data_IF_542558535263
#
_entry.id   IF_542558535263
#
_cell.length_a   1.000
_cell.length_b   1.000
_cell.length_c   1.000
_cell.angle_alpha   90.00
_cell.angle_beta   90.00
_cell.angle_gamma   90.00
#
_symmetry.space_group_name_H-M   'P 1'
#
loop_
_entity.id
_entity.type
_entity.pdbx_description
1 polymer ?
#
# COMPACT_ATOMS: atom_id res chain seq x y z
N UNK A 1 -24.13 -18.65 51.42
CA UNK A 1 -22.83 -18.48 50.58
C UNK A 1 -22.37 -19.22 50.02
N UNK A 2 -22.07 -20.15 49.51
CA UNK A 2 -21.18 -19.95 48.82
C UNK A 2 -21.63 -19.92 46.99
N UNK A 3 -22.98 -19.54 47.27
CA UNK A 3 -23.38 -19.16 45.72
C UNK A 3 -23.42 -17.76 45.84
N UNK A 4 -23.41 -17.14 46.80
CA UNK A 4 -23.18 -15.34 47.25
C UNK A 4 -21.64 -15.33 46.16
N UNK A 5 -20.82 -16.03 46.58
CA UNK A 5 -19.18 -16.02 46.64
C UNK A 5 -18.91 -16.08 45.13
N UNK A 6 -19.87 -16.98 44.39
CA UNK A 6 -19.49 -17.55 43.26
C UNK A 6 -20.17 -16.33 41.95
N UNK A 7 -21.14 -15.85 42.69
CA UNK A 7 -21.67 -14.29 41.80
C UNK A 7 -20.98 -13.55 41.90
N UNK A 8 -20.19 -13.38 42.74
CA UNK A 8 -18.97 -11.95 43.28
C UNK A 8 -17.72 -12.48 42.48
N UNK A 9 -17.33 -13.75 42.22
CA UNK A 9 -16.37 -14.16 41.45
C UNK A 9 -16.50 -13.87 39.90
N UNK A 10 -18.12 -14.50 39.59
CA UNK A 10 -18.62 -14.09 38.54
C UNK A 10 -18.64 -12.68 37.91
N UNK A 11 -18.81 -11.67 38.75
CA UNK A 11 -19.32 -10.14 38.83
C UNK A 11 -17.47 -9.61 38.25
N UNK A 12 -16.33 -9.94 38.62
CA UNK A 12 -15.25 -9.76 38.43
C UNK A 12 -14.85 -9.78 37.35
N UNK A 13 -15.43 -10.90 35.74
CA UNK A 13 -15.31 -11.47 34.92
C UNK A 13 -14.01 -11.40 34.49
N UNK A 14 -13.47 -12.55 35.44
CA UNK A 14 -12.18 -13.44 35.15
C UNK A 14 -11.68 -13.64 33.67
N UNK A 15 -10.48 -13.43 33.36
CA UNK A 15 -10.03 -13.49 31.87
C UNK A 15 -9.06 -13.98 32.16
N UNK A 16 -9.12 -15.04 30.87
CA UNK A 16 -7.69 -15.75 30.73
C UNK A 16 -6.39 -14.91 29.62
N UNK A 17 -5.56 -14.51 29.61
CA UNK A 17 -4.94 -14.33 28.56
C UNK A 17 -4.11 -15.72 27.84
N UNK A 18 -4.56 -15.51 26.83
CA UNK A 18 -3.90 -16.52 25.97
C UNK A 18 -2.32 -16.15 25.64
N UNK A 19 -1.88 -17.27 24.80
CA UNK A 19 -0.47 -16.97 24.46
C UNK A 19 -0.13 -15.42 23.56
N UNK A 20 0.35 -14.63 23.31
CA UNK A 20 1.08 -13.19 22.51
C UNK A 20 0.97 -14.02 21.23
N UNK A 21 0.32 -13.22 20.61
CA UNK A 21 0.12 -13.74 19.24
C UNK A 21 0.58 -12.35 18.39
N UNK A 22 2.22 -12.36 18.09
CA UNK A 22 2.66 -11.17 17.01
C UNK A 22 1.40 -10.95 15.71
N UNK A 23 0.76 -10.11 15.70
CA UNK A 23 0.05 -9.69 14.50
C UNK A 23 0.75 -8.67 13.88
N UNK A 24 1.36 -9.00 12.69
CA UNK A 24 1.95 -7.97 11.84
C UNK A 24 1.64 -7.07 11.36
N UNK A 25 2.24 -6.08 12.30
CA UNK A 25 1.41 -4.82 12.50
C UNK A 25 1.77 -3.83 11.02
N UNK A 26 1.34 -3.05 10.55
CA UNK A 26 1.10 -2.69 9.02
C UNK A 26 2.25 -1.99 8.32
N UNK A 27 2.43 -2.85 6.72
CA UNK A 27 3.10 -2.77 6.02
C UNK A 27 3.46 -1.32 5.67
N UNK A 28 3.90 -0.86 5.07
CA UNK A 28 4.44 0.55 4.03
C UNK A 28 2.87 0.67 4.09
N UNK A 29 2.95 2.52 3.41
CA UNK A 29 2.41 3.16 2.54
C UNK A 29 3.03 3.37 1.17
N UNK A 30 2.86 2.47 0.11
CA UNK A 30 3.39 2.97 -0.73
C UNK A 30 2.75 3.53 -1.98
N UNK A 31 2.95 4.69 -2.43
CA UNK A 31 1.95 5.32 -3.38
C UNK A 31 2.90 5.13 -4.74
N UNK A 32 2.63 4.95 -5.25
CA UNK A 32 2.74 4.52 -7.09
C UNK A 32 1.91 5.74 -8.06
N UNK A 33 3.15 6.53 -8.57
CA UNK A 33 2.39 7.67 -9.97
C UNK A 33 2.91 7.18 -11.12
N UNK A 34 2.12 7.37 -11.75
CA UNK A 34 2.38 6.56 -13.07
C UNK A 34 2.13 7.80 -14.13
N UNK A 35 3.21 8.07 -14.93
CA UNK A 35 2.96 8.77 -16.36
C UNK A 35 2.04 8.41 -17.43
N UNK A 36 0.65 8.91 -18.12
CA UNK A 36 0.13 8.16 -18.98
C UNK A 36 0.43 9.64 -20.11
N UNK A 37 1.05 10.30 -19.96
CA UNK A 37 1.79 11.65 -21.19
C UNK A 37 1.78 11.22 -22.38
N UNK A 38 2.03 11.85 -23.50
CA UNK A 38 1.88 11.23 -24.38
C UNK A 38 3.21 10.35 -25.30
N UNK A 39 4.17 11.10 -24.31
CA UNK A 39 6.01 9.95 -24.57
C UNK A 39 6.12 8.63 -24.20
N UNK A 40 4.94 8.47 -22.79
CA UNK A 40 4.79 6.80 -22.97
C UNK A 40 4.51 5.97 -23.87
N UNK A 41 3.14 6.55 -25.23
CA UNK A 41 3.25 5.90 -26.52
C UNK A 41 4.29 5.22 -27.06
N UNK A 42 5.63 5.69 -26.85
CA UNK A 42 6.78 5.31 -27.34
C UNK A 42 7.18 3.97 -27.68
N UNK A 43 7.41 3.21 -28.55
CA UNK A 43 7.39 1.76 -28.93
C UNK A 43 9.18 1.74 -28.55
N UNK A 44 9.87 1.85 -27.66
CA UNK A 44 11.69 1.58 -27.34
C UNK A 44 11.66 0.94 -26.44
N UNK A 45 10.85 0.36 -25.79
CA UNK A 45 11.38 -1.26 -24.75
C UNK A 45 11.13 -2.53 -25.72
N UNK A 46 11.78 -3.62 -25.02
CA UNK A 46 12.07 -4.42 -25.98
C UNK A 46 11.52 -6.12 -24.86
N UNK A 47 10.37 -6.51 -25.34
CA UNK A 47 9.80 -7.88 -24.54
C UNK A 47 9.54 -8.55 -25.59
N UNK A 48 10.05 -10.22 -25.33
CA UNK A 48 9.82 -11.09 -26.36
C UNK A 48 10.11 -10.95 -27.69
N UNK A 49 11.34 -10.22 -27.87
CA UNK A 49 11.54 -9.75 -29.24
C UNK A 49 10.78 -8.88 -29.59
N UNK A 50 9.60 -8.39 -29.09
CA UNK A 50 8.90 -6.85 -29.80
C UNK A 50 9.03 -5.66 -29.22
N UNK A 51 8.89 -5.27 -29.69
CA UNK A 51 8.70 -3.66 -29.60
C UNK A 51 7.16 -2.89 -28.86
N UNK A 52 7.67 -2.96 -27.45
CA UNK A 52 6.11 -2.33 -26.70
C UNK A 52 6.25 -0.94 -26.19
N UNK A 53 5.15 -0.25 -26.22
CA UNK A 53 5.13 1.09 -25.43
C UNK A 53 5.62 1.14 -24.25
N UNK A 54 6.10 2.20 -23.56
CA UNK A 54 6.21 2.74 -21.93
C UNK A 54 5.41 2.33 -21.27
N UNK A 55 4.37 2.41 -21.41
CA UNK A 55 3.07 2.60 -20.50
C UNK A 55 2.99 0.85 -20.27
N UNK A 56 3.32 0.10 -21.17
CA UNK A 56 3.17 -1.12 -21.52
C UNK A 56 4.12 -2.44 -20.57
N UNK A 57 5.38 -1.98 -20.79
CA UNK A 57 6.57 -2.51 -20.30
C UNK A 57 6.25 -2.14 -18.77
N UNK A 58 5.73 -0.78 -18.08
CA UNK A 58 6.02 0.10 -16.46
C UNK A 58 4.84 -1.10 -16.74
N UNK A 59 3.69 -1.69 -16.78
CA UNK A 59 2.93 -2.39 -16.16
C UNK A 59 3.31 -3.61 -16.22
N UNK A 60 3.77 -3.91 -16.85
CA UNK A 60 4.38 -5.72 -16.47
C UNK A 60 5.19 -5.87 -15.22
N UNK A 61 5.98 -4.59 -15.18
CA UNK A 61 6.89 -4.84 -13.90
C UNK A 61 6.79 -4.03 -12.68
N UNK A 62 5.99 -3.24 -12.81
CA UNK A 62 4.75 -2.85 -11.60
C UNK A 62 3.87 -3.71 -10.86
N UNK A 63 3.26 -4.85 -12.41
CA UNK A 63 2.45 -5.42 -12.07
C UNK A 63 3.04 -6.27 -10.82
N UNK A 64 4.28 -6.95 -11.40
CA UNK A 64 4.68 -8.00 -10.50
C UNK A 64 5.16 -7.61 -9.31
N UNK A 65 5.56 -6.49 -8.74
CA UNK A 65 6.40 -5.20 -7.99
C UNK A 65 5.24 -5.47 -6.69
N UNK A 66 4.18 -5.32 -7.60
CA UNK A 66 2.43 -5.58 -6.63
C UNK A 66 2.05 -6.59 -6.09
N UNK A 67 2.41 -7.54 -7.22
CA UNK A 67 2.29 -9.27 -6.22
C UNK A 67 3.21 -9.71 -5.33
N UNK A 68 4.38 -9.07 -5.10
CA UNK A 68 5.29 -9.18 -4.18
C UNK A 68 5.37 -8.84 -2.71
N UNK A 69 4.37 -7.76 -2.89
CA UNK A 69 4.34 -6.75 -1.75
C UNK A 69 2.85 -7.01 -0.33
N UNK A 70 2.72 -8.16 -0.38
CA UNK A 70 1.92 -8.47 0.39
C UNK A 70 2.68 -7.87 1.82
N UNK A 71 1.12 -7.32 2.36
CA UNK A 71 1.09 -6.47 3.74
C UNK A 71 1.71 -5.28 3.49
N UNK A 72 1.89 -4.74 2.39
CA UNK A 72 2.32 -3.41 2.27
C UNK A 72 0.56 -2.96 2.20
N UNK A 73 0.40 -1.33 2.03
CA UNK A 73 -0.65 -0.61 1.55
C UNK A 73 0.14 -0.30 0.46
N UNK A 74 -0.68 -0.30 -1.21
CA UNK A 74 -0.42 0.30 -1.71
C UNK A 74 -1.56 1.14 -2.75
N UNK A 75 -1.38 2.08 -2.88
CA UNK A 75 -2.22 2.97 -3.68
C UNK A 75 -1.31 3.33 -4.90
N UNK A 76 -2.59 3.89 -6.14
CA UNK A 76 -1.90 4.05 -7.14
C UNK A 76 -2.41 5.76 -7.96
N UNK A 77 -1.36 6.65 -8.21
CA UNK A 77 -2.06 7.61 -8.92
C UNK A 77 -1.80 7.96 -10.44
N UNK A 78 -2.29 8.18 -11.22
CA UNK A 78 -2.19 8.28 -12.67
C UNK A 78 -2.31 10.10 -12.92
N UNK A 79 -1.22 10.47 -13.74
CA UNK A 79 -0.85 11.46 -14.23
C UNK A 79 -0.66 11.85 -15.28
N UNK A 80 -0.92 13.09 -15.91
CA UNK A 80 -0.65 13.43 -17.29
C UNK A 80 -0.59 15.07 -17.32
N UNK A 81 -1.68 15.60 -17.55
CA UNK A 81 -2.08 17.16 -17.73
C UNK A 81 -2.56 17.50 -16.30
N UNK A 82 -2.94 16.87 -15.20
CA UNK A 82 -3.57 16.91 -13.93
C UNK A 82 -2.79 15.33 -13.28
N UNK A 83 -2.88 15.57 -12.11
CA UNK A 83 -3.01 14.03 -11.38
C UNK A 83 -4.16 13.72 -10.70
N UNK A 84 -4.70 12.45 -10.45
CA UNK A 84 -5.70 11.80 -10.19
C UNK A 84 -5.81 10.40 -9.40
N UNK A 85 -6.09 10.16 -8.10
CA UNK A 85 -6.09 9.21 -7.52
C UNK A 85 -6.98 7.79 -8.03
N UNK A 86 -5.91 7.24 -8.83
CA UNK A 86 -7.04 5.89 -9.30
C UNK A 86 -7.40 4.56 -8.01
N UNK A 87 -6.41 4.54 -7.43
CA UNK A 87 -6.70 3.93 -6.31
C UNK A 87 -6.38 4.52 -4.77
N UNK A 88 -6.78 4.41 -3.86
CA UNK A 88 -6.57 5.01 -2.27
C UNK A 88 -5.47 3.14 -1.68
N UNK A 89 -4.46 4.12 -0.72
CA UNK A 89 -4.01 3.13 0.01
C UNK A 89 -5.18 1.73 0.43
N UNK A 90 -4.59 0.87 -0.23
CA UNK A 90 -5.54 -0.67 0.24
C UNK A 90 -4.17 -1.46 0.75
N UNK A 91 -5.07 -2.87 1.39
CA UNK A 91 -4.28 -4.24 1.01
C UNK A 91 -4.74 -5.12 0.32
N UNK A 92 -5.74 -4.53 -1.18
CA UNK A 92 -6.07 -4.85 -1.80
C UNK A 92 -5.60 -5.19 -2.85
N UNK A 93 -4.26 -5.41 -3.26
CA UNK A 93 -3.15 -5.73 -4.24
C UNK A 93 -3.83 -6.09 -5.34
N UNK A 94 -5.25 -6.67 -5.32
CA UNK A 94 -5.47 -7.22 -6.86
C UNK A 94 -6.48 -6.38 -7.40
N UNK A 95 -7.26 -5.69 -6.34
CA UNK A 95 -7.98 -4.43 -7.02
C UNK A 95 -6.87 -3.25 -8.07
N UNK A 96 -5.53 -3.48 -6.88
CA UNK A 96 -4.57 -2.44 -7.07
C UNK A 96 -4.43 -2.69 -8.60
N UNK A 97 -3.71 -4.01 -8.84
CA UNK A 97 -3.14 -4.63 -10.22
C UNK A 97 -4.29 -4.40 -11.46
N UNK A 98 -5.84 -4.45 -11.10
CA UNK A 98 -6.54 -4.49 -11.99
C UNK A 98 -6.89 -2.96 -12.92
N UNK A 99 -6.78 -2.18 -11.66
CA UNK A 99 -6.99 -0.78 -11.96
C UNK A 99 -5.64 -0.06 -12.53
N UNK A 100 -4.31 -0.66 -12.58
CA UNK A 100 -3.02 -0.84 -13.02
C UNK A 100 -3.43 -0.98 -14.80
N UNK A 101 -4.03 -2.39 -14.61
CA UNK A 101 -4.03 -2.99 -16.26
C UNK A 101 -5.24 -2.41 -16.77
N UNK A 102 -5.92 -1.71 -16.23
CA UNK A 102 -7.10 -1.18 -16.98
C UNK A 102 -6.61 0.25 -17.46
N UNK A 103 -5.33 1.06 -16.86
CA UNK A 103 -4.99 2.27 -17.12
C UNK A 103 -4.42 2.34 -18.35
N UNK A 104 -5.10 3.84 -19.58
CA UNK A 104 -4.51 3.61 -20.81
C UNK A 104 -3.92 5.48 -20.99
N UNK A 105 -3.70 5.13 -22.03
CA UNK A 105 -2.17 6.26 -22.47
C UNK A 105 -3.61 7.23 -22.92
N UNK A 106 -3.41 9.24 -22.59
CA UNK A 106 -3.73 9.96 -22.81
C UNK A 106 -5.16 10.29 -21.60
N UNK A 107 -5.42 9.29 -21.11
CA UNK A 107 -7.06 9.27 -20.32
C UNK A 107 -6.66 10.58 -19.38
N UNK A 108 -5.81 11.25 -19.09
CA UNK A 108 -5.79 12.22 -18.40
C UNK A 108 -4.83 13.11 -19.24
N UNK A 109 -4.70 13.20 -20.17
CA UNK A 109 -3.88 14.25 -21.18
C UNK A 109 -2.53 13.77 -21.67
N UNK A 110 -1.92 14.60 -22.14
CA UNK A 110 -0.88 14.67 -23.02
C UNK A 110 0.33 15.12 -22.23
N UNK A 111 0.22 16.06 -21.73
CA UNK A 111 1.50 16.34 -20.82
C UNK A 111 1.79 16.24 -19.92
N UNK A 112 3.00 16.15 -19.01
CA UNK A 112 3.26 15.80 -17.61
C UNK A 112 3.56 17.23 -16.54
N UNK A 113 2.32 16.76 -15.45
CA UNK A 113 2.20 17.29 -14.48
C UNK A 113 3.06 16.45 -13.26
N UNK A 114 4.14 16.74 -13.20
CA UNK A 114 5.09 15.69 -11.72
C UNK A 114 4.77 16.75 -10.61
N UNK A 115 4.74 18.12 -10.34
CA UNK A 115 4.44 18.29 -9.11
C UNK A 115 3.41 17.83 -8.53
N UNK A 116 1.88 18.51 -9.59
CA UNK A 116 0.81 17.63 -8.85
C UNK A 116 1.13 16.05 -8.33
N UNK A 117 1.32 15.50 -9.21
CA UNK A 117 1.50 14.05 -8.62
C UNK A 117 2.11 14.04 -7.50
N UNK A 118 3.30 14.46 -7.12
CA UNK A 118 4.19 14.44 -5.69
C UNK A 118 2.89 15.08 -4.42
N UNK A 119 2.30 16.23 -5.42
CA UNK A 119 1.14 17.24 -4.19
C UNK A 119 0.14 15.93 -3.50
N UNK A 120 -0.55 15.55 -4.56
CA UNK A 120 -1.57 14.49 -4.54
C UNK A 120 -0.49 13.41 -3.65
N UNK A 121 0.39 12.74 -3.99
CA UNK A 121 0.95 11.88 -2.82
C UNK A 121 1.09 11.66 -1.94
N UNK A 122 1.62 13.47 -1.68
CA UNK A 122 2.00 14.01 -0.34
C UNK A 122 0.58 14.19 0.91
N UNK A 123 -0.32 14.94 0.07
CA UNK A 123 -1.98 14.69 0.89
C UNK A 123 -2.31 13.54 0.77
N UNK A 124 -2.01 12.48 0.25
CA UNK A 124 -3.00 11.28 0.35
C UNK A 124 -2.16 10.18 1.48
N UNK A 125 -0.92 10.46 1.41
CA UNK A 125 -0.16 9.42 2.24
C UNK A 125 -0.41 10.68 4.10
N UNK A 126 -0.69 11.92 3.56
CA UNK A 126 -0.13 12.32 5.11
C UNK A 126 -2.05 11.86 5.88
N UNK A 127 -3.00 11.05 5.15
CA UNK A 127 -4.37 11.19 5.60
C UNK A 127 -4.35 10.10 6.99
N UNK A 128 -3.17 9.38 6.79
CA UNK A 128 -2.53 7.17 7.44
C UNK A 128 -1.55 8.60 8.35
N UNK A 129 -1.45 7.83 9.88
CA UNK A 129 -0.50 7.56 10.60
C UNK A 129 0.40 6.73 10.12
N UNK A 130 1.46 6.61 9.34
CA UNK A 130 2.43 5.49 9.16
C UNK A 130 3.45 6.42 9.60
N UNK A 131 4.14 5.57 10.00
CA UNK A 131 5.94 5.78 9.80
C UNK A 131 6.74 5.70 8.64
N UNK A 132 6.30 4.97 7.78
CA UNK A 132 6.86 5.11 6.13
C UNK A 132 6.72 5.04 5.23
N UNK A 133 6.37 6.31 4.94
CA UNK A 133 5.82 6.86 3.57
C UNK A 133 6.82 6.52 2.35
N UNK A 134 6.03 6.01 1.30
CA UNK A 134 7.04 5.86 0.05
C UNK A 134 5.98 6.26 -0.76
N UNK A 135 6.65 7.19 -1.73
CA UNK A 135 6.04 7.51 -3.17
C UNK A 135 7.34 7.34 -4.08
N UNK A 136 6.89 6.36 -5.51
CA UNK A 136 7.66 5.92 -6.48
C UNK A 136 6.86 6.22 -7.46
N UNK A 137 8.01 6.95 -8.07
CA UNK A 137 7.33 8.24 -9.09
C UNK A 137 8.05 7.75 -10.62
N UNK A 138 6.82 7.58 -11.41
CA UNK A 138 7.40 7.38 -12.67
C UNK A 138 7.64 8.16 -13.45
N UNK A 139 7.87 8.14 -14.83
CA UNK A 139 7.87 9.32 -15.52
C UNK A 139 9.32 9.10 -16.95
N UNK A 140 9.04 9.77 -18.32
CA UNK A 140 9.69 9.52 -19.29
C UNK A 140 10.05 10.93 -19.60
N UNK A 141 9.63 12.16 -19.05
CA UNK A 141 10.02 13.41 -19.46
C UNK A 141 10.42 14.26 -18.76
N UNK A 142 9.89 15.73 -18.64
CA UNK A 142 10.28 17.04 -18.24
C UNK A 142 8.77 17.03 -17.54
N UNK A 143 8.38 18.29 -16.53
CA UNK A 143 7.11 18.89 -16.15
C UNK A 143 6.91 19.89 -17.14
N UNK A 144 5.84 19.70 -17.75
CA UNK A 144 5.33 20.26 -18.82
C UNK A 144 3.86 21.09 -18.59
N UNK A 145 3.21 20.53 -17.46
CA UNK A 145 1.76 20.92 -17.13
C UNK A 145 1.89 20.81 -15.25
N UNK A 146 0.78 21.22 -14.82
CA UNK A 146 0.34 21.53 -13.21
C UNK A 146 0.43 22.88 -12.88
N UNK A 147 -0.20 23.21 -12.22
CA UNK A 147 -0.46 24.36 -11.16
C UNK A 147 0.79 24.22 -9.95
N UNK A 148 1.03 23.27 -9.55
CA UNK A 148 2.66 23.02 -8.65
C UNK A 148 3.61 22.63 -9.10
N UNK A 149 4.70 23.11 -8.84
CA UNK A 149 5.97 23.30 -9.74
C UNK A 149 6.62 22.01 -8.85
N UNK A 150 7.13 21.18 -9.41
CA UNK A 150 7.92 19.91 -8.84
C UNK A 150 8.74 20.41 -7.52
N UNK A 151 9.70 21.25 -7.93
CA UNK A 151 10.46 21.92 -6.59
C UNK A 151 9.32 22.68 -5.38
N UNK A 152 8.10 23.15 -5.23
CA UNK A 152 7.62 23.47 -4.39
C UNK A 152 6.77 21.58 -3.62
N UNK A 153 6.44 20.94 -4.97
CA UNK A 153 6.31 19.77 -4.02
C UNK A 153 7.26 19.14 -3.59
N UNK A 154 8.53 19.24 -3.58
CA UNK A 154 9.31 18.72 -3.00
C UNK A 154 9.62 19.00 -1.58
N UNK A 155 9.30 20.92 -1.34
CA UNK A 155 9.14 20.86 -0.20
C UNK A 155 8.01 20.39 0.91
N UNK A 156 7.02 20.30 0.32
CA UNK A 156 5.81 19.78 0.71
C UNK A 156 5.97 18.33 1.64
N UNK A 157 6.65 17.50 0.36
CA UNK A 157 7.17 16.16 0.61
C UNK A 157 7.96 15.76 1.50
N UNK A 158 9.04 16.69 1.52
CA UNK A 158 10.42 16.78 2.96
C UNK A 158 9.86 17.08 3.99
N UNK A 159 8.48 18.26 3.91
CA UNK A 159 8.04 18.56 5.54
C UNK A 159 7.03 17.33 5.93
N UNK A 160 6.10 16.72 4.87
CA UNK A 160 5.21 15.15 5.72
C UNK A 160 6.09 14.32 5.45
N UNK A 161 7.95 14.05 5.77
CA UNK A 161 8.62 12.75 5.38
C UNK A 161 8.33 11.51 4.72
N UNK A 162 8.22 12.57 3.60
CA UNK A 162 7.74 11.20 2.57
C UNK A 162 8.43 10.77 1.63
N UNK A 163 9.00 9.81 1.63
CA UNK A 163 10.64 9.29 0.80
C UNK A 163 10.20 9.56 -0.96
N UNK A 164 10.80 9.69 -1.75
CA UNK A 164 10.62 9.82 -3.25
C UNK A 164 11.32 9.26 -3.61
N UNK A 165 11.41 7.76 -4.06
CA UNK A 165 12.04 7.21 -5.09
C UNK A 165 11.70 7.55 -6.61
N UNK A 166 12.67 8.15 -7.80
CA UNK A 166 12.13 8.35 -9.13
C UNK A 166 12.68 7.32 -10.35
N UNK A 167 12.20 6.84 -11.12
CA UNK A 167 12.12 6.19 -11.96
C UNK A 167 12.05 6.99 -13.34
N UNK A 168 12.85 7.24 -14.35
CA UNK A 168 13.28 7.41 -15.49
C UNK A 168 13.15 6.37 -16.28
N UNK A 169 12.26 6.63 -17.64
CA UNK A 169 11.94 5.45 -18.42
C UNK A 169 12.15 6.11 -19.37
N UNK A 170 12.75 4.97 -20.75
CA UNK A 170 13.16 5.11 -22.19
C UNK A 170 13.85 4.92 -22.21
N UNK A 171 14.67 4.12 -24.01
CA UNK A 171 15.44 3.86 -24.37
C UNK A 171 16.62 5.05 -24.41
N UNK A 172 18.21 5.32 -24.49
CA UNK A 172 18.83 6.42 -25.30
C UNK A 172 18.81 6.49 -26.12
N UNK A 173 18.27 5.09 -27.28
CA UNK A 173 18.45 5.60 -28.57
C UNK A 173 17.59 3.92 -29.42
N UNK A 174 17.30 4.61 -30.22
CA UNK A 174 15.71 3.80 -30.73
C UNK A 174 15.99 4.33 -32.93
N UNK A 175 15.80 3.81 -33.46
CA UNK A 175 16.05 3.17 -34.70
C UNK A 175 14.67 3.65 -35.06
N UNK A 176 14.34 5.13 -35.99
CA UNK A 176 13.38 5.82 -36.67
C UNK A 176 13.31 5.19 -37.94
N UNK A 177 12.44 4.69 -38.59
CA UNK A 177 12.02 4.50 -39.56
C UNK A 177 11.41 6.19 -40.28
N UNK A 178 11.91 6.41 -41.38
CA UNK A 178 11.53 7.96 -42.11
C UNK A 178 11.68 7.55 -43.69
N UNK A 179 10.44 8.49 -44.15
CA UNK A 179 10.31 7.84 -45.70
C UNK A 179 12.25 8.39 -46.44
N UNK A 180 12.93 9.17 -45.76
CA UNK A 180 14.00 9.51 -46.38
C UNK A 180 15.27 8.38 -45.53
N UNK A 181 14.51 7.21 -45.22
CA UNK A 181 15.98 6.09 -44.64
C UNK A 181 16.02 6.48 -42.96
N UNK A 182 16.65 5.03 -42.62
CA UNK A 182 16.76 4.52 -40.84
C UNK A 182 17.23 5.70 -40.51
N UNK A 183 17.12 6.45 -39.21
CA UNK A 183 18.02 7.32 -38.24
C UNK A 183 17.75 7.03 -36.94
N UNK A 184 19.33 7.16 -36.01
CA UNK A 184 19.40 6.98 -34.79
C UNK A 184 19.16 8.52 -34.07
N UNK A 185 17.61 8.05 -32.80
CA UNK A 185 17.27 9.54 -32.48
C UNK A 185 16.98 8.70 -31.36
N UNK A 186 17.52 10.02 -30.36
CA UNK A 186 17.48 9.64 -28.48
C UNK A 186 15.93 9.94 -28.23
N UNK A 187 14.85 8.85 -28.39
CA UNK A 187 13.63 9.18 -27.75
C UNK A 187 13.28 9.74 -25.62
N UNK A 188 14.34 9.66 -25.68
CA UNK A 188 14.29 10.33 -23.56
C UNK A 188 14.80 11.72 -23.91
N UNK A 189 15.00 12.45 -25.24
CA UNK A 189 15.92 13.30 -25.07
C UNK A 189 15.13 14.96 -23.98
N UNK A 190 13.87 14.45 -23.71
CA UNK A 190 12.87 15.33 -23.20
C UNK A 190 12.77 15.28 -21.31
N UNK A 191 13.55 13.94 -20.83
CA UNK A 191 13.80 13.32 -19.70
C UNK A 191 14.53 14.09 -19.25
N UNK A 192 14.08 14.99 -17.58
CA UNK A 192 14.70 15.62 -16.73
C UNK A 192 15.41 14.59 -15.73
N UNK A 193 16.30 13.78 -15.60
CA UNK A 193 16.69 13.67 -15.20
C UNK A 193 17.96 14.11 -13.76
N UNK A 194 18.09 15.38 -14.43
CA UNK A 194 18.65 16.41 -12.60
C UNK A 194 17.54 16.85 -12.10
N UNK A 195 16.42 17.09 -12.30
CA UNK A 195 15.05 17.12 -11.55
C UNK A 195 14.57 15.76 -10.95
N UNK A 196 14.83 14.79 -11.60
CA UNK A 196 14.00 13.67 -11.26
C UNK A 196 15.01 12.90 -9.70
N UNK A 197 16.92 13.37 -9.83
CA UNK A 197 17.83 12.78 -8.96
C UNK A 197 17.48 13.83 -7.85
N UNK A 198 17.15 14.91 -7.99
CA UNK A 198 16.89 16.34 -7.06
C UNK A 198 15.77 15.39 -6.24
N UNK A 199 15.17 15.21 -6.72
CA UNK A 199 13.39 15.12 -6.19
C UNK A 199 13.80 13.65 -4.64
N UNK A 200 14.61 12.58 -5.69
CA UNK A 200 14.77 11.77 -5.05
C UNK A 200 16.21 11.94 -3.70
N UNK A 201 16.65 12.43 -3.97
CA UNK A 201 17.95 12.65 -3.01
C UNK A 201 17.76 13.72 -1.83
N UNK A 202 16.71 14.72 -1.76
CA UNK A 202 16.74 15.79 -1.67
C UNK A 202 15.59 14.76 -0.32
N UNK A 203 14.82 13.67 -0.67
CA UNK A 203 13.90 13.23 0.13
C UNK A 203 14.41 11.74 1.10
N UNK A 204 15.88 11.74 0.67
CA UNK A 204 16.09 10.12 0.86
C UNK A 204 16.22 9.28 0.84
N UNK A 205 15.03 9.47 -0.75
CA UNK A 205 15.07 8.62 -1.83
C UNK A 205 16.62 8.00 -2.85
N UNK A 206 16.05 7.50 -4.27
CA UNK A 206 17.30 7.18 -5.21
C UNK A 206 16.26 7.47 -6.56
N UNK A 207 16.78 7.93 -7.07
CA UNK A 207 16.79 8.48 -9.01
C UNK A 207 17.34 6.80 -9.44
N UNK A 208 17.03 6.29 -10.20
CA UNK A 208 17.05 5.06 -11.16
C UNK A 208 16.79 5.73 -12.58
N UNK A 209 17.44 5.01 -13.79
CA UNK A 209 17.73 5.15 -15.11
C UNK A 209 17.46 3.50 -15.56
N UNK A 210 15.96 3.24 -16.35
CA UNK A 210 15.53 2.30 -16.76
C UNK A 210 15.46 2.23 -18.54
N UNK A 211 16.23 1.68 -19.31
CA UNK A 211 16.53 1.81 -20.69
C UNK A 211 15.90 1.03 -21.35
N UNK A 212 15.60 -0.21 -20.56
CA UNK A 212 15.03 -1.13 -20.76
C UNK A 212 14.09 -2.03 -20.11
N UNK A 213 13.75 -3.35 -20.55
CA UNK A 213 12.69 -4.04 -19.57
C UNK A 213 13.24 -4.65 -18.23
N UNK A 214 14.74 -5.10 -18.55
CA UNK A 214 15.35 -5.70 -17.56
C UNK A 214 15.87 -4.66 -16.76
N UNK A 215 16.42 -3.50 -16.92
CA UNK A 215 16.75 -2.41 -16.15
C UNK A 215 15.72 -2.30 -15.17
N UNK A 216 14.63 -2.17 -15.36
CA UNK A 216 12.83 -1.70 -15.01
C UNK A 216 12.86 -2.95 -14.31
N UNK A 217 12.95 -4.13 -14.13
CA UNK A 217 12.86 -5.10 -12.99
C UNK A 217 13.52 -5.06 -12.35
N UNK A 218 15.17 -4.77 -12.32
CA UNK A 218 16.29 -4.73 -11.43
C UNK A 218 15.83 -3.89 -10.52
N UNK A 219 15.40 -2.69 -10.89
CA UNK A 219 15.01 -1.34 -10.56
C UNK A 219 14.28 -1.39 -9.34
N UNK A 220 12.96 -2.33 -9.56
CA UNK A 220 11.95 -2.94 -8.45
C UNK A 220 12.68 -3.91 -7.42
N UNK A 221 13.66 -4.17 -7.86
CA UNK A 221 14.29 -5.47 -7.00
C UNK A 221 14.89 -4.49 -6.20
N UNK A 222 15.62 -3.64 -6.46
CA UNK A 222 16.30 -2.96 -5.75
C UNK A 222 15.63 -2.38 -4.71
N UNK A 223 14.30 -1.31 -4.95
CA UNK A 223 13.39 -0.58 -4.19
C UNK A 223 12.98 -1.49 -3.23
N UNK A 224 12.20 -3.31 -3.26
CA UNK A 224 12.15 -3.79 -2.42
C UNK A 224 13.03 -4.54 -1.50
N UNK A 225 14.81 -4.27 -1.83
CA UNK A 225 15.63 -4.31 -0.58
C UNK A 225 16.29 -2.94 0.00
N UNK A 226 15.77 -1.83 -0.32
CA UNK A 226 16.00 -0.74 0.28
C UNK A 226 15.16 -0.46 1.25
N UNK A 227 13.65 -1.02 0.90
CA UNK A 227 12.55 -0.14 1.81
C UNK A 227 12.10 -1.55 2.00
N UNK A 228 12.81 -2.59 3.23
CA UNK A 228 12.95 -3.43 3.48
C UNK A 228 10.95 -3.22 4.56
N UNK A 229 10.53 -4.29 4.65
CA UNK A 229 9.62 -4.58 6.03
C UNK A 229 9.79 -4.21 7.05
N UNK A 230 9.68 -3.35 7.79
CA UNK A 230 10.02 -2.96 9.35
C UNK A 230 8.58 -3.84 10.02
N UNK A 231 8.40 -5.00 10.28
CA UNK A 231 7.79 -6.13 11.08
C UNK A 231 7.67 -5.21 12.55
N UNK A 232 6.87 -4.31 12.87
CA UNK A 232 6.71 -3.95 14.60
C UNK A 232 5.65 -4.84 14.58
N UNK A 233 5.98 -5.93 15.62
CA UNK A 233 4.77 -6.54 15.75
C UNK A 233 3.98 -6.37 17.18
N UNK A 234 2.91 -6.06 16.80
CA UNK A 234 2.10 -5.50 18.00
C UNK A 234 1.66 -6.94 18.31
N UNK A 235 1.87 -7.33 19.75
CA UNK A 235 1.86 -8.22 20.68
C UNK A 235 0.46 -7.96 21.18
N UNK A 236 -0.99 -8.91 20.20
CA UNK A 236 -2.06 -9.01 20.74
C UNK A 236 -2.19 -10.26 21.77
N UNK A 237 -2.57 -10.73 22.80
CA UNK A 237 -3.04 -11.44 24.10
C UNK A 237 -4.76 -11.48 23.93
N UNK A 238 -4.82 -12.11 23.43
CA UNK A 238 -6.50 -12.66 23.11
C UNK A 238 -6.84 -13.09 24.57
N UNK A 239 -8.05 -12.75 24.57
CA UNK A 239 -8.37 -12.73 26.23
C UNK A 239 -9.46 -13.31 26.15
N UNK A 240 -9.96 -14.37 26.76
CA UNK A 240 -11.41 -15.30 26.51
C UNK A 240 -11.96 -15.05 28.20
N UNK A 241 -13.07 -15.14 28.29
CA UNK A 241 -13.99 -14.83 29.37
C UNK A 241 -13.71 -15.97 30.64
N UNK A 242 -13.69 -16.14 31.39
CA UNK A 242 -14.40 -17.11 32.32
C UNK A 242 -15.19 -17.13 32.76
N UNK A 243 -16.00 -16.14 33.13
CA UNK A 243 -17.28 -15.66 33.63
C UNK A 243 -18.05 -16.87 33.56
N UNK A 244 -18.68 -17.40 32.65
CA UNK A 244 -19.61 -18.78 32.19
C UNK A 244 -19.06 -19.84 33.40
N UNK A 245 -17.86 -20.15 34.04
CA UNK A 245 -18.03 -21.26 34.45
C UNK A 245 -18.46 -20.96 36.21
N UNK A 246 -17.70 -19.55 36.74
CA UNK A 246 -18.93 -19.72 37.97
C UNK A 246 -20.25 -19.07 38.19
N UNK A 247 -20.57 -18.93 36.88
CA UNK A 247 -22.02 -18.60 37.04
C UNK A 247 -22.38 -19.76 36.92
N UNK A 248 -22.55 -20.68 35.70
CA UNK A 248 -22.95 -22.12 35.31
C UNK A 248 -23.02 -22.92 36.94
N UNK A 249 -21.84 -23.13 37.51
CA UNK A 249 -21.96 -23.57 39.06
C UNK A 249 -22.97 -22.88 39.95
N UNK A 250 -23.02 -21.46 40.07
CA UNK A 250 -23.92 -20.71 41.13
C UNK A 250 -25.00 -21.12 40.64
N UNK A 251 -25.44 -21.39 39.10
CA UNK A 251 -26.90 -21.86 39.07
C UNK A 251 -27.30 -22.96 39.24
N UNK A 252 -26.71 -23.84 39.29
CA UNK A 252 -26.77 -25.59 38.97
C UNK A 252 -26.93 -25.68 40.47
N UNK A 253 -26.11 -24.91 41.57
CA UNK A 253 -26.18 -25.07 42.98
C UNK A 253 -27.84 -24.68 43.95
N UNK A 254 -27.95 -22.83 42.90
CA UNK A 254 -28.96 -22.83 43.15
C UNK A 254 -30.27 -23.57 42.97
N UNK A 255 -30.47 -24.30 41.60
CA UNK A 255 -31.28 -25.05 41.10
C UNK A 255 -31.10 -26.47 42.22
N UNK A 256 -30.30 -27.34 42.64
CA UNK A 256 -30.22 -28.09 43.55
C UNK A 256 -30.48 -27.96 44.56
N UNK A 257 -30.42 -26.58 45.23
CA UNK A 257 -30.99 -26.34 46.42
C UNK A 257 -32.46 -26.63 46.18
N UNK A 258 -32.81 -25.18 45.16
CA UNK A 258 -34.63 -25.17 45.07
C UNK A 258 -35.08 -26.41 44.88
N UNK A 259 -34.77 -27.51 44.43
CA UNK A 259 -35.42 -28.57 44.27
C UNK A 259 -35.67 -29.74 45.53
N UNK A 260 -34.19 -29.70 46.32
CA UNK A 260 -33.91 -30.22 47.73
C UNK A 260 -35.30 -29.47 48.24
N UNK A 261 -35.45 -28.34 48.31
CA UNK A 261 -36.14 -27.77 48.87
C UNK A 261 -37.88 -27.65 48.88
N UNK A 262 -38.15 -27.87 47.51
CA UNK A 262 -39.24 -28.61 47.08
C UNK A 262 -39.71 -30.35 47.63
N UNK A 263 -38.67 -31.08 47.18
CA UNK A 263 -38.80 -32.35 48.02
C UNK A 263 -39.12 -32.80 49.00
N UNK A 264 -38.41 -31.52 50.20
CA UNK A 264 -38.80 -31.43 51.53
C UNK A 264 -39.63 -30.90 52.35
N UNK A 265 -40.87 -30.00 51.15
CA UNK A 265 -41.91 -29.54 51.79
C UNK A 265 -42.54 -30.23 50.85
N UNK A 266 -42.55 -31.22 49.71
CA UNK A 266 -43.74 -32.05 49.53
C UNK A 266 -43.95 -33.34 50.51
N UNK A 267 -42.59 -34.14 51.70
CA UNK A 267 -43.01 -35.32 52.23
C UNK A 267 -43.59 -34.56 53.59
N UNK A 268 -43.09 -33.47 53.50
CA UNK A 268 -43.92 -33.35 55.52
C UNK A 268 -45.16 -32.48 54.82
N UNK A 269 -45.75 -32.44 53.82
CA UNK A 269 -47.04 -32.35 53.86
C UNK A 269 -48.11 -33.63 53.44
N UNK A 270 -47.45 -34.90 53.42
CA UNK A 270 -48.04 -35.54 53.30
C UNK A 270 -48.19 -36.73 54.64
N UNK A 271 -47.32 -35.92 55.86
CA UNK A 271 -46.78 -36.64 56.95
C UNK A 271 -47.72 -36.15 58.10
N UNK A 272 -48.81 -34.91 57.78
CA UNK A 272 -49.80 -34.58 59.08
C UNK A 272 -51.17 -34.32 58.99
#
# INVERSE_FOLDING_TARGET
MLIWLLLVVSATQPRWLGEPVSLPQQGRDLMLALDLSGSMEIADMQHQGQSINRLDAVKLVVSDFIKRRQGDRIGLILFADAAYQQTPLTFDLITVQKMLDDSVLRLVGTRTAIGEAIGLAVKRLNTYESSNKVLILLSDGANTAGNIQPLEALQLAKAAGVKIHTVGVGAEQMMQQSVFGRRMINPSQDLDEALLTRLASETGGRYFRARDLNELNQIYQLIDQLEPIERDSVTYRPQRSLLHWPLALALLLSFVLAARNIYWRGVFKHAG
#
